data_IF_229572024189
#
_entry.id   IF_229572024189
#
_cell.length_a   1.000
_cell.length_b   1.000
_cell.length_c   1.000
_cell.angle_alpha   90.00
_cell.angle_beta   90.00
_cell.angle_gamma   90.00
#
_symmetry.space_group_name_H-M   'P 1'
#
loop_
_entity.id
_entity.type
_entity.pdbx_description
1 polymer ?
#
# COMPACT_ATOMS: atom_id res chain seq x y z
N UNK A 1 -11.70 10.80 -3.40
CA UNK A 1 -10.93 9.94 -4.87
C UNK A 1 -10.63 8.53 -4.68
N UNK A 2 -10.47 7.67 -5.62
CA UNK A 2 -10.17 6.00 -4.98
C UNK A 2 -8.70 6.27 -5.97
N UNK A 3 -7.42 5.40 -5.55
CA UNK A 3 -6.75 4.96 -6.69
C UNK A 3 -5.62 3.76 -6.07
N UNK A 4 -5.86 2.92 -7.35
CA UNK A 4 -5.91 1.57 -7.13
C UNK A 4 -4.01 1.45 -7.19
N UNK A 5 -3.22 0.68 -6.78
CA UNK A 5 -2.02 0.91 -6.64
C UNK A 5 -1.62 -0.67 -7.06
N UNK A 6 -0.36 -1.10 -7.86
CA UNK A 6 -0.19 -2.45 -7.87
C UNK A 6 0.97 -2.06 -6.71
N UNK A 7 0.53 -3.66 -5.98
CA UNK A 7 1.89 -3.38 -5.10
C UNK A 7 2.55 -4.42 -4.86
N UNK A 8 2.72 -4.84 -6.44
CA UNK A 8 3.37 -6.07 -6.25
C UNK A 8 4.20 -6.14 -7.23
N UNK A 9 4.63 -5.16 -8.02
CA UNK A 9 5.77 -4.76 -9.21
C UNK A 9 6.85 -3.99 -8.76
N UNK A 10 7.92 -4.44 -8.59
CA UNK A 10 9.05 -4.12 -8.63
C UNK A 10 9.88 -4.80 -7.59
N UNK A 11 11.30 -4.33 -7.97
CA UNK A 11 12.27 -5.14 -6.80
C UNK A 11 12.24 -5.35 -5.43
N UNK A 12 11.66 -4.64 -4.66
CA UNK A 12 11.54 -4.64 -3.70
C UNK A 12 10.11 -4.77 -3.04
N UNK A 13 8.99 -4.77 -3.76
CA UNK A 13 7.80 -5.15 -3.63
C UNK A 13 7.44 -6.06 -3.05
N UNK A 14 5.76 -6.22 -2.16
CA UNK A 14 5.37 -5.20 -1.46
C UNK A 14 5.47 -4.22 -0.64
N UNK A 15 7.21 -4.86 -0.04
CA UNK A 15 7.38 -3.82 1.13
C UNK A 15 7.14 -2.76 1.04
N UNK A 16 8.26 -2.02 0.12
CA UNK A 16 8.36 -0.40 -0.07
C UNK A 16 7.20 0.12 -0.70
N UNK A 17 6.22 -0.50 -1.48
CA UNK A 17 4.74 0.23 -2.27
C UNK A 17 3.95 0.54 -0.61
N UNK A 18 3.89 -0.97 -0.18
CA UNK A 18 2.57 -0.37 1.25
C UNK A 18 3.54 0.77 2.16
N UNK A 19 4.95 0.61 2.20
CA UNK A 19 5.97 1.73 3.19
C UNK A 19 5.54 2.93 2.28
N UNK A 20 5.48 3.60 1.11
CA UNK A 20 5.23 4.60 0.40
C UNK A 20 3.50 4.47 0.56
N UNK A 21 2.77 3.63 0.63
CA UNK A 21 1.15 4.03 0.88
C UNK A 21 0.89 4.60 2.43
N UNK A 22 1.28 3.66 3.25
CA UNK A 22 1.07 4.41 5.00
C UNK A 22 2.02 5.68 5.02
N UNK A 23 3.20 5.76 4.27
CA UNK A 23 3.67 7.33 4.91
C UNK A 23 2.77 8.09 3.84
N UNK A 24 1.97 8.08 2.55
CA UNK A 24 1.22 8.81 1.95
C UNK A 24 -0.06 9.19 2.59
N UNK A 25 -0.75 8.19 3.82
CA UNK A 25 -1.62 8.32 4.55
C UNK A 25 -1.38 9.18 5.60
N UNK A 26 0.12 9.39 5.65
CA UNK A 26 0.18 10.03 7.10
C UNK A 26 0.46 11.55 6.46
N UNK A 27 1.37 12.10 5.74
CA UNK A 27 1.67 13.22 5.58
C UNK A 27 0.68 13.85 4.07
N UNK A 28 0.00 13.29 3.23
CA UNK A 28 -1.60 13.98 1.95
C UNK A 28 -2.94 13.58 2.53
N UNK A 29 -2.77 12.14 2.45
CA UNK A 29 -4.14 11.64 2.96
C UNK A 29 -5.40 12.20 1.73
N UNK A 30 -5.21 12.64 0.81
CA UNK A 30 -6.08 13.08 0.00
C UNK A 30 -7.15 12.72 -1.06
N UNK A 31 -6.82 11.18 -1.07
CA UNK A 31 -7.42 10.54 -2.11
C UNK A 31 -6.92 8.92 -0.70
N UNK A 32 -7.83 7.73 -0.68
CA UNK A 32 -8.08 6.81 -0.70
C UNK A 32 -7.32 5.34 -1.81
N UNK A 33 -6.44 4.99 -1.21
CA UNK A 33 -5.35 4.11 -1.92
C UNK A 33 -6.03 2.46 -1.39
N UNK A 34 -5.93 2.32 -2.26
CA UNK A 34 -6.64 0.74 -3.05
C UNK A 34 -5.17 -0.15 -3.60
N UNK A 35 -4.67 -0.90 -2.39
CA UNK A 35 -3.14 -2.05 -2.64
C UNK A 35 -4.14 -3.12 -3.65
N UNK A 36 -3.48 -3.92 -4.40
CA UNK A 36 -3.77 -4.66 -5.57
C UNK A 36 -2.66 -5.82 -5.21
N UNK A 37 -3.16 -6.84 -5.44
CA UNK A 37 -1.78 -8.11 -4.83
C UNK A 37 -2.59 -8.62 -4.06
N UNK A 38 -1.52 -9.05 -3.94
CA UNK A 38 -2.02 -10.89 -2.94
C UNK A 38 -2.06 -10.34 -1.21
N UNK A 39 -3.60 -10.25 -1.06
CA UNK A 39 -4.16 -9.78 -0.33
C UNK A 39 -3.49 -10.52 1.50
N UNK A 40 -3.31 -11.78 1.50
CA UNK A 40 -2.63 -12.25 3.07
C UNK A 40 -1.04 -11.45 3.10
N UNK A 41 -0.36 -11.18 2.15
CA UNK A 41 0.74 -10.69 2.27
C UNK A 41 0.66 -9.69 2.19
N UNK A 42 -0.40 -8.85 1.83
CA UNK A 42 -0.37 -7.69 1.78
C UNK A 42 -0.75 -7.08 3.23
N UNK A 43 -1.95 -7.89 3.90
CA UNK A 43 -2.19 -7.45 5.43
C UNK A 43 -1.08 -8.15 6.43
N UNK A 44 -0.54 -8.42 6.27
CA UNK A 44 1.51 -8.92 7.09
C UNK A 44 1.72 -7.50 6.98
N UNK A 45 1.95 -6.76 6.54
CA UNK A 45 2.94 -5.56 6.07
C UNK A 45 1.85 -4.23 6.40
N UNK A 46 0.56 -4.10 6.25
CA UNK A 46 -0.20 -2.80 6.75
C UNK A 46 -0.20 -2.84 7.76
N UNK A 47 0.06 -3.58 9.05
CA UNK A 47 0.25 -3.90 10.20
C UNK A 47 -1.73 -4.26 10.84
N UNK A 48 -2.03 -5.60 11.50
CA UNK A 48 -3.03 -5.13 12.56
C UNK A 48 -3.59 -4.01 13.23
N UNK A 49 -4.36 -3.69 12.57
CA UNK A 49 -5.06 -2.42 13.70
C UNK A 49 -5.45 -3.06 15.05
#
# INVERSE_FOLDING_TARGET
MRIAVDAMGGDHAPDDIVRGALLYREVVGTADLVLVGDEPRLRGLVGAK
#
